data_IF_778267439152
#
_entry.id   IF_778267439152
#
_cell.length_a   1.000
_cell.length_b   1.000
_cell.length_c   1.000
_cell.angle_alpha   90.00
_cell.angle_beta   90.00
_cell.angle_gamma   90.00
#
_symmetry.space_group_name_H-M   'P 1'
#
loop_
_entity.id
_entity.type
_entity.pdbx_description
1 polymer ?
#
# COMPACT_ATOMS: atom_id res chain seq x y z
N UNK A 1 -0.57 17.83 7.48
CA UNK A 1 -1.70 16.86 7.03
C UNK A 1 -1.28 16.23 5.49
N UNK A 2 -1.42 14.75 5.95
CA UNK A 2 -1.32 13.58 4.84
C UNK A 2 -2.32 13.01 4.08
N UNK A 3 -1.81 13.40 2.48
CA UNK A 3 -2.66 13.25 1.35
C UNK A 3 -2.45 11.85 0.78
N UNK A 4 -3.99 11.06 0.17
CA UNK A 4 -3.68 9.95 -0.42
C UNK A 4 -3.26 10.24 -1.74
N UNK A 5 -2.56 9.93 -2.02
CA UNK A 5 -1.81 9.73 -3.59
C UNK A 5 -1.90 8.45 -4.51
N UNK A 6 -1.88 7.58 -3.77
CA UNK A 6 -2.35 5.92 -4.64
C UNK A 6 -2.32 5.40 -3.38
N UNK A 7 -3.71 4.41 -3.87
CA UNK A 7 -3.69 2.78 -3.47
C UNK A 7 -3.34 1.62 -4.60
N UNK A 8 -3.27 0.52 -3.71
CA UNK A 8 -3.18 -0.60 -4.84
C UNK A 8 -3.50 -1.28 -4.15
N UNK A 9 -4.47 -2.37 -4.84
CA UNK A 9 -5.22 -3.59 -3.90
C UNK A 9 -4.25 -4.63 -4.09
N UNK A 10 -4.28 -5.73 -3.46
CA UNK A 10 -3.51 -7.16 -3.27
C UNK A 10 -4.77 -8.04 -3.33
N UNK A 11 -4.66 -8.66 -4.68
CA UNK A 11 -5.60 -10.08 -4.72
C UNK A 11 -5.58 -11.00 -4.00
N UNK A 12 -6.03 -11.94 -3.14
CA UNK A 12 -5.77 -13.07 -2.47
C UNK A 12 -6.26 -12.58 -1.13
N UNK A 13 -5.57 -13.82 -0.44
CA UNK A 13 -5.73 -14.03 0.97
C UNK A 13 -4.20 -13.94 1.25
N UNK A 14 -3.80 -13.57 2.56
CA UNK A 14 -2.23 -13.41 2.52
C UNK A 14 -2.57 -13.79 3.95
N UNK A 15 -1.12 -15.20 4.00
CA UNK A 15 -0.60 -15.48 5.22
C UNK A 15 0.71 -15.16 5.77
N UNK A 16 0.66 -15.69 6.75
CA UNK A 16 2.22 -15.35 7.58
C UNK A 16 3.82 -15.03 6.67
N UNK A 17 3.25 -16.28 6.10
CA UNK A 17 4.84 -16.36 4.86
C UNK A 17 4.64 -15.05 3.73
N UNK A 18 3.31 -15.28 3.06
CA UNK A 18 3.23 -14.25 2.10
C UNK A 18 3.70 -12.76 2.75
N UNK A 19 2.57 -12.34 3.80
CA UNK A 19 3.00 -11.04 4.97
C UNK A 19 4.28 -10.60 4.93
N UNK A 20 5.31 -11.99 4.89
CA UNK A 20 6.60 -11.08 5.14
C UNK A 20 7.68 -11.03 3.81
N UNK A 21 7.01 -11.93 2.43
CA UNK A 21 7.57 -11.86 1.47
C UNK A 21 7.03 -10.50 0.74
N UNK A 22 5.88 -9.59 1.34
CA UNK A 22 5.68 -8.43 1.18
C UNK A 22 6.37 -7.44 1.58
N UNK A 23 6.73 -7.27 3.03
CA UNK A 23 7.28 -6.74 3.32
C UNK A 23 8.59 -7.08 2.73
N UNK A 24 9.61 -8.01 2.62
CA UNK A 24 10.44 -7.73 2.00
C UNK A 24 10.50 -7.18 0.81
N UNK A 25 9.99 -7.57 -0.41
CA UNK A 25 10.10 -7.19 -1.49
C UNK A 25 9.61 -5.58 -1.45
N UNK A 26 8.69 -4.79 -0.81
CA UNK A 26 8.21 -3.62 -0.54
C UNK A 26 9.16 -2.97 0.61
N UNK A 27 9.90 -3.24 0.83
CA UNK A 27 10.95 -2.91 1.68
C UNK A 27 10.04 -2.30 2.98
N UNK A 28 9.07 -2.88 3.70
CA UNK A 28 8.53 -2.29 4.76
C UNK A 28 9.46 -2.61 6.03
N UNK A 29 9.33 -1.38 6.80
CA UNK A 29 9.58 -2.33 8.84
C UNK A 29 8.21 -2.72 8.67
N UNK A 30 8.68 -4.00 9.44
CA UNK A 30 7.58 -4.47 10.15
C UNK A 30 6.57 -4.39 11.28
N UNK A 31 5.21 -4.01 11.17
CA UNK A 31 4.13 -3.46 12.16
C UNK A 31 3.26 -4.67 12.08
N UNK A 32 2.15 -4.64 13.30
CA UNK A 32 1.00 -5.34 13.10
C UNK A 32 1.50 -6.82 13.41
N UNK A 33 0.54 -7.43 13.54
CA UNK A 33 0.30 -9.27 13.99
C UNK A 33 -0.87 -10.13 12.98
N UNK A 34 -0.34 -10.47 12.02
CA UNK A 34 -1.70 -11.01 11.40
C UNK A 34 -2.67 -11.94 12.36
N UNK A 35 -2.62 -12.41 13.13
CA UNK A 35 -2.92 -13.26 14.78
C UNK A 35 -4.21 -12.42 15.50
N UNK A 36 -3.75 -10.94 15.46
CA UNK A 36 -4.20 -9.99 15.89
C UNK A 36 -5.25 -9.34 14.90
N UNK A 37 -6.75 -9.70 14.98
CA UNK A 37 -7.69 -9.01 14.14
C UNK A 37 -7.84 -7.52 14.54
N UNK A 38 -7.50 -7.04 15.75
CA UNK A 38 -7.46 -5.15 15.80
C UNK A 38 -6.82 -4.79 14.71
N UNK A 39 -5.67 -4.99 14.52
CA UNK A 39 -4.22 -5.15 13.89
C UNK A 39 -4.49 -4.60 12.20
N UNK A 40 -4.48 -3.47 11.87
CA UNK A 40 -5.22 -3.15 10.04
C UNK A 40 -3.88 -2.49 9.31
N UNK A 41 -2.70 -2.42 9.88
CA UNK A 41 -1.55 -1.63 9.62
C UNK A 41 -0.20 -3.23 9.61
N UNK A 42 0.41 -3.41 8.77
CA UNK A 42 1.21 -4.60 8.76
C UNK A 42 2.46 -4.47 8.09
N UNK A 43 2.83 -3.43 7.87
CA UNK A 43 4.06 -3.10 7.93
C UNK A 43 3.81 -0.88 7.01
N UNK A 44 5.17 -0.64 7.05
CA UNK A 44 5.21 0.51 6.87
C UNK A 44 6.76 0.88 6.09
N UNK A 45 6.38 1.94 5.32
CA UNK A 45 7.84 2.85 4.59
C UNK A 45 8.46 4.09 4.63
N UNK A 46 9.39 4.81 5.28
CA UNK A 46 8.96 6.50 5.00
C UNK A 46 9.98 6.81 3.79
N UNK A 47 9.55 7.55 2.85
CA UNK A 47 10.50 8.19 1.91
C UNK A 47 10.61 9.46 2.09
N UNK A 48 11.92 9.96 2.71
CA UNK A 48 12.04 11.65 2.89
C UNK A 48 12.55 11.91 1.34
N UNK A 49 11.99 13.34 1.45
CA UNK A 49 12.51 14.09 0.29
C UNK A 49 13.10 15.66 0.68
N UNK A 50 14.13 16.02 -0.31
CA UNK A 50 15.33 16.95 0.24
C UNK A 50 14.66 17.94 0.63
N UNK A 51 13.22 18.37 0.58
CA UNK A 51 12.35 19.61 1.33
C UNK A 51 11.72 19.52 2.53
N UNK A 52 12.63 18.17 3.24
CA UNK A 52 11.60 17.63 4.65
C UNK A 52 10.24 17.03 4.06
N UNK A 53 9.76 17.32 2.51
CA UNK A 53 8.64 16.53 2.50
C UNK A 53 8.85 15.07 2.17
N UNK A 54 7.40 13.80 3.04
CA UNK A 54 8.09 12.89 2.28
C UNK A 54 6.78 11.89 2.30
N UNK A 55 6.55 10.70 1.62
CA UNK A 55 5.70 9.96 1.77
C UNK A 55 5.84 8.65 2.38
N UNK A 56 4.75 8.13 2.84
CA UNK A 56 4.55 7.37 3.68
C UNK A 56 3.94 5.87 3.08
N UNK A 57 4.89 4.70 2.55
CA UNK A 57 4.03 3.38 2.09
C UNK A 57 3.66 2.49 3.15
N UNK A 58 2.70 2.02 3.29
CA UNK A 58 1.99 1.48 4.41
C UNK A 58 0.93 0.11 3.88
N UNK A 59 1.08 -1.13 4.48
CA UNK A 59 0.54 -2.06 4.04
C UNK A 59 -0.49 -2.61 5.02
N UNK A 60 -2.15 -2.68 4.51
CA UNK A 60 -2.47 -2.44 5.64
C UNK A 60 -4.02 -3.96 5.31
N UNK A 61 -4.48 -4.56 5.63
CA UNK A 61 -5.63 -5.61 6.01
C UNK A 61 -6.94 -4.32 6.22
N UNK A 62 -8.05 -4.33 5.26
CA UNK A 62 -9.27 -3.85 5.56
C UNK A 62 -10.49 -4.96 7.01
N UNK A 63 -10.97 -4.08 7.46
CA UNK A 63 -11.72 -5.09 7.97
C UNK A 63 -12.64 -6.17 7.02
N UNK A 64 -13.29 -5.99 6.15
CA UNK A 64 -13.71 -6.82 4.94
C UNK A 64 -12.59 -8.14 4.77
N UNK A 65 -11.19 -7.82 4.85
CA UNK A 65 -10.42 -9.05 4.98
C UNK A 65 -9.27 -8.59 3.73
N UNK A 66 -9.82 -7.77 2.84
CA UNK A 66 -9.22 -7.09 1.58
C UNK A 66 -7.89 -6.79 1.85
N UNK A 67 -6.35 -6.54 0.99
CA UNK A 67 -5.42 -6.27 1.56
C UNK A 67 -5.17 -4.66 0.41
N UNK A 68 -4.79 -3.92 0.92
CA UNK A 68 -4.27 -2.62 -0.08
C UNK A 68 -2.79 -2.00 0.49
N UNK A 69 -2.00 -1.85 -0.56
CA UNK A 69 -0.54 -0.74 -0.01
C UNK A 69 -1.58 0.94 -0.17
N UNK A 70 -1.26 1.94 0.69
CA UNK A 70 -1.44 2.86 0.45
C UNK A 70 -0.59 3.60 0.57
N UNK A 71 -0.02 4.80 -0.48
CA UNK A 71 0.96 5.69 -0.13
C UNK A 71 0.24 7.12 0.36
N UNK A 72 0.48 8.10 1.22
CA UNK A 72 0.15 9.13 1.34
C UNK A 72 1.62 10.29 1.42
N UNK A 73 0.88 11.37 0.86
CA UNK A 73 2.31 12.45 1.29
C UNK A 73 2.12 13.50 1.71
N UNK A 74 2.76 14.05 2.47
CA UNK A 74 2.78 15.71 2.77
C UNK A 74 2.19 16.65 2.12
N UNK A 75 2.45 16.49 0.92
CA UNK A 75 1.84 17.52 -0.18
C UNK A 75 0.87 16.74 -1.06
N UNK A 76 0.00 17.98 -1.58
CA UNK A 76 -1.09 17.26 -2.84
C UNK A 76 -0.11 16.82 -3.52
N UNK A 77 0.10 15.80 -4.30
CA UNK A 77 0.66 15.36 -5.56
C UNK A 77 -0.13 15.08 -6.66
N UNK A 78 0.02 15.28 -7.88
CA UNK A 78 -0.95 14.37 -8.84
C UNK A 78 -0.55 13.09 -9.04
N UNK A 79 -1.77 12.26 -9.11
CA UNK A 79 -1.10 10.95 -9.33
C UNK A 79 -0.02 10.22 -10.50
N UNK A 80 0.02 11.21 -11.25
CA UNK A 80 0.95 11.28 -12.86
C UNK A 80 2.17 12.20 -12.66
N UNK A 81 2.48 12.73 -11.59
CA UNK A 81 3.88 12.98 -10.90
C UNK A 81 4.82 11.86 -11.25
N UNK A 82 5.89 12.13 -11.52
CA UNK A 82 6.92 10.71 -12.12
C UNK A 82 7.27 9.86 -10.98
N UNK A 83 7.04 10.94 -9.89
CA UNK A 83 8.02 10.32 -8.86
C UNK A 83 6.62 9.38 -8.12
N UNK A 84 5.64 9.75 -7.95
CA UNK A 84 4.15 8.79 -8.12
C UNK A 84 4.15 7.39 -9.20
N UNK A 85 4.47 7.67 -10.22
CA UNK A 85 4.42 6.98 -11.09
C UNK A 85 5.68 6.30 -11.06
N UNK A 86 6.69 6.25 -10.77
CA UNK A 86 7.67 5.57 -10.30
C UNK A 86 6.98 4.61 -9.44
N UNK A 87 6.53 5.22 -8.17
CA UNK A 87 6.66 4.75 -6.41
C UNK A 87 5.77 3.40 -7.39
N UNK A 88 4.20 3.51 -7.75
CA UNK A 88 3.03 2.48 -8.32
C UNK A 88 4.18 1.64 -8.72
N UNK A 89 5.10 1.60 -10.21
CA UNK A 89 5.96 0.94 -10.61
C UNK A 89 6.29 -0.24 -9.79
N UNK A 90 7.01 0.49 -8.87
CA UNK A 90 7.86 -0.06 -7.86
C UNK A 90 6.91 -1.04 -7.36
N UNK A 91 5.99 -0.80 -6.64
CA UNK A 91 4.78 -1.30 -5.77
C UNK A 91 4.01 -2.72 -6.02
N UNK A 92 3.46 -2.05 -7.46
CA UNK A 92 3.27 -3.46 -8.64
C UNK A 92 4.35 -4.36 -8.85
N UNK A 93 5.24 -3.90 -9.21
CA UNK A 93 6.63 -5.39 -9.14
C UNK A 93 6.28 -5.76 -8.12
N UNK A 94 6.68 -5.17 -6.79
CA UNK A 94 7.14 -5.80 -5.60
C UNK A 94 6.13 -6.45 -5.13
N UNK A 95 4.44 -6.26 -5.24
CA UNK A 95 3.33 -7.28 -5.28
C UNK A 95 3.96 -7.94 -6.00
N UNK A 96 3.64 -7.95 -7.40
CA UNK A 96 3.82 -9.39 -8.14
C UNK A 96 4.89 -10.15 -7.93
N UNK A 97 5.72 -10.01 -7.55
CA UNK A 97 7.02 -11.07 -7.18
C UNK A 97 6.75 -11.18 -5.59
N UNK A 98 5.59 -11.23 -5.10
CA UNK A 98 5.72 -11.74 -3.72
C UNK A 98 4.68 -12.92 -3.73
N UNK A 99 3.96 -12.89 -5.21
CA UNK A 99 3.14 -14.02 -5.93
C UNK A 99 1.75 -13.82 -5.66
N UNK A 100 1.60 -12.36 -5.83
CA UNK A 100 0.26 -11.68 -5.74
C UNK A 100 0.12 -10.77 -6.32
N UNK A 101 -1.60 -10.83 -7.17
CA UNK A 101 -1.74 -9.85 -8.19
C UNK A 101 -2.12 -8.05 -7.32
N UNK A 102 -1.82 -7.14 -8.52
CA UNK A 102 -1.85 -5.72 -7.78
C UNK A 102 -2.92 -5.39 -8.52
N UNK A 103 -3.83 -4.31 -8.29
CA UNK A 103 -4.53 -3.96 -8.84
C UNK A 103 -4.67 -1.99 -8.88
N UNK A 104 -4.21 -1.18 -8.98
CA UNK A 104 -3.66 0.14 -8.84
C UNK A 104 -5.32 0.78 -9.02
N UNK A 105 -5.76 1.50 -8.16
CA UNK A 105 -7.19 1.86 -8.20
C UNK A 105 -7.47 3.55 -9.07
N UNK A 106 -8.07 3.87 -9.98
CA UNK A 106 -8.30 4.61 -10.39
C UNK A 106 -8.63 6.08 -9.72
N UNK A 107 -9.11 6.12 -8.53
CA UNK A 107 -9.54 6.77 -7.50
C UNK A 107 -8.83 6.47 -6.26
N UNK A 108 -8.11 6.89 -5.34
CA UNK A 108 -7.44 6.76 -3.84
C UNK A 108 -8.40 6.73 -3.25
N UNK A 109 -8.75 6.23 -2.29
CA UNK A 109 -9.69 6.01 -1.15
C UNK A 109 -8.93 5.30 0.16
N UNK A 110 -9.35 6.02 1.20
CA UNK A 110 -8.91 5.14 2.68
C UNK A 110 -9.78 4.13 2.84
N UNK A 111 -10.45 3.66 2.02
CA UNK A 111 -11.60 2.59 2.29
C UNK A 111 -11.00 1.35 1.75
N UNK A 112 -12.03 -0.02 1.34
CA UNK A 112 -12.20 -0.83 0.42
C UNK A 112 -12.30 -0.16 -0.71
N UNK A 113 -11.98 -1.40 -1.82
CA UNK A 113 -12.30 -1.01 -3.01
C UNK A 113 -13.44 -0.58 -3.38
N UNK A 114 -14.12 0.46 -4.16
CA UNK A 114 -15.81 0.42 -4.77
C UNK A 114 -16.09 -1.04 -5.14
N UNK A 115 -17.23 -1.47 -4.52
CA UNK A 115 -17.54 -2.23 -5.34
C UNK A 115 -18.26 -2.09 -6.24
N UNK A 116 -18.29 -2.31 -7.45
CA UNK A 116 -19.13 -2.03 -8.75
C UNK A 116 -20.46 -2.95 -8.62
N UNK A 117 -21.72 -2.41 -7.99
CA UNK A 117 -22.81 -2.51 -7.95
C UNK A 117 -23.28 -3.12 -9.46
N UNK A 118 -22.92 -4.33 -10.10
CA UNK A 118 -24.20 -3.91 -10.86
C UNK A 118 -25.31 -3.93 -10.81
#
# INVERSE_FOLDING_TARGET
>A
MNHLVLVVDIQGRIDQEGLERLRANLSLKKQGRLTDDWDQEFGHRRITRSSGAYSSVGLFRNFDGSWKVQVTDTEELDPSNTDIASLRSELVAGITKSGYQATVRAKPTFGAAPRDRD
#
